data_IF_565208416711
#
_entry.id   IF_565208416711
#
_cell.length_a   1.000
_cell.length_b   1.000
_cell.length_c   1.000
_cell.angle_alpha   90.00
_cell.angle_beta   90.00
_cell.angle_gamma   90.00
#
_symmetry.space_group_name_H-M   'P 1'
#
loop_
_entity.id
_entity.type
_entity.pdbx_description
1 polymer ?
#
# COMPACT_ATOMS: atom_id res chain seq x y z
N UNK A 1 -16.45 53.19 10.69
CA UNK A 1 -16.86 51.53 11.14
C UNK A 1 -15.20 50.67 10.52
N UNK A 2 -14.53 50.36 11.40
CA UNK A 2 -13.05 49.69 10.73
C UNK A 2 -12.69 48.43 10.47
N UNK A 3 -12.81 48.22 9.39
CA UNK A 3 -12.34 46.72 8.56
C UNK A 3 -10.60 45.97 9.30
N UNK A 4 -10.89 45.04 10.02
CA UNK A 4 -9.07 44.81 10.37
C UNK A 4 -8.80 44.14 8.99
N UNK A 5 -7.26 43.93 8.90
CA UNK A 5 -6.64 43.34 8.02
C UNK A 5 -5.88 41.86 9.00
N UNK A 6 -6.33 40.80 8.06
CA UNK A 6 -5.99 39.35 8.56
C UNK A 6 -4.68 39.18 9.40
N UNK A 7 -4.81 38.15 10.08
CA UNK A 7 -3.29 37.53 10.39
C UNK A 7 -2.96 36.71 10.05
N UNK A 8 -3.61 36.63 8.77
CA UNK A 8 -3.12 34.87 8.17
C UNK A 8 -1.83 35.24 6.74
N UNK A 9 -1.24 36.44 6.75
CA UNK A 9 -0.43 36.55 5.48
C UNK A 9 1.41 36.02 5.67
N UNK A 10 1.49 35.64 6.87
CA UNK A 10 2.70 35.55 7.39
C UNK A 10 2.90 34.39 7.77
N UNK A 11 2.33 33.34 6.80
CA UNK A 11 2.72 31.76 7.56
C UNK A 11 3.47 31.44 6.21
N UNK A 12 4.72 32.02 4.97
CA UNK A 12 4.62 31.72 3.70
C UNK A 12 6.32 32.54 3.88
N UNK A 13 6.60 32.89 4.48
CA UNK A 13 8.33 33.69 5.15
C UNK A 13 8.99 32.99 5.73
N UNK A 14 9.55 31.60 5.76
CA UNK A 14 10.90 31.95 5.24
C UNK A 14 11.55 30.42 5.33
N UNK A 15 12.10 29.91 3.93
CA UNK A 15 12.43 28.62 3.70
C UNK A 15 13.75 29.36 3.42
N UNK A 16 15.13 29.66 4.06
CA UNK A 16 16.07 29.28 3.81
C UNK A 16 17.68 29.75 4.87
N UNK A 17 18.25 28.40 5.69
CA UNK A 17 19.43 28.86 6.03
C UNK A 17 20.52 27.87 5.80
N UNK A 18 21.54 27.37 4.56
CA UNK A 18 22.57 27.09 4.36
C UNK A 18 23.16 28.15 4.96
N UNK A 19 24.79 27.79 4.88
CA UNK A 19 25.68 26.83 5.16
C UNK A 19 27.01 26.39 6.51
N UNK A 20 27.65 25.38 6.23
CA UNK A 20 28.52 25.67 7.50
C UNK A 20 29.61 24.25 6.89
N UNK A 21 30.50 24.51 5.80
CA UNK A 21 31.60 23.90 5.39
C UNK A 21 32.55 23.76 6.52
N UNK A 22 32.95 22.72 6.75
CA UNK A 22 34.43 22.99 7.86
C UNK A 22 34.95 21.06 7.12
N UNK A 23 35.71 21.32 6.37
CA UNK A 23 36.63 20.22 6.00
C UNK A 23 37.73 19.76 6.85
N UNK A 24 37.94 18.77 7.66
CA UNK A 24 39.27 18.44 7.81
C UNK A 24 39.53 16.83 7.96
N UNK A 25 40.67 16.84 6.95
CA UNK A 25 41.59 15.24 6.78
C UNK A 25 41.29 13.58 5.92
N UNK A 26 41.00 13.69 4.81
CA UNK A 26 41.98 12.66 4.32
C UNK A 26 42.18 11.31 5.04
N UNK A 27 42.84 10.32 4.19
CA UNK A 27 42.17 9.23 4.07
C UNK A 27 43.10 8.13 4.61
N UNK A 28 41.92 7.30 5.37
CA UNK A 28 42.80 5.57 5.07
C UNK A 28 41.53 4.71 5.49
N UNK A 29 41.24 4.61 3.82
CA UNK A 29 40.36 3.41 3.37
C UNK A 29 41.46 2.15 2.86
N UNK A 30 41.44 1.55 4.10
CA UNK A 30 42.19 -0.14 4.04
C UNK A 30 40.53 -0.53 3.68
N UNK A 31 40.86 -1.69 2.20
CA UNK A 31 39.65 -2.07 1.71
C UNK A 31 39.97 -3.54 2.46
N UNK A 32 39.14 -4.05 3.51
CA UNK A 32 38.95 -5.20 4.26
C UNK A 32 37.65 -5.70 3.60
N UNK A 33 37.68 -6.34 2.17
CA UNK A 33 37.06 -7.48 1.36
C UNK A 33 36.21 -8.48 3.01
N UNK A 34 34.91 -7.60 3.31
CA UNK A 34 34.12 -8.96 3.70
C UNK A 34 33.37 -8.77 2.65
N UNK A 35 33.11 -10.08 2.22
CA UNK A 35 31.56 -10.43 1.35
C UNK A 35 30.38 -10.41 1.78
N UNK A 36 29.86 -9.22 1.54
CA UNK A 36 28.38 -8.81 1.88
C UNK A 36 27.86 -9.80 0.31
N UNK A 37 26.72 -10.57 -0.08
CA UNK A 37 25.87 -10.54 -1.01
C UNK A 37 25.14 -9.87 -1.23
N UNK A 38 24.39 -8.80 -2.09
CA UNK A 38 23.82 -8.23 -2.10
C UNK A 38 21.88 -8.89 -2.49
N UNK A 39 21.07 -8.71 -1.94
CA UNK A 39 19.61 -8.92 -2.24
C UNK A 39 18.67 -8.16 -1.29
N UNK A 40 18.12 -7.11 -1.82
CA UNK A 40 17.02 -6.34 -2.43
C UNK A 40 16.22 -6.41 -0.93
N UNK A 41 15.39 -5.29 -1.18
CA UNK A 41 14.16 -4.73 -0.71
C UNK A 41 13.39 -6.25 -0.09
N UNK A 42 13.31 -5.70 1.53
CA UNK A 42 12.49 -6.40 1.98
C UNK A 42 10.80 -5.98 1.87
N UNK A 43 10.45 -6.32 0.61
CA UNK A 43 8.86 -6.21 0.53
C UNK A 43 7.99 -7.19 1.61
N UNK A 44 7.08 -6.88 2.38
CA UNK A 44 6.68 -8.07 3.81
C UNK A 44 6.02 -9.04 2.26
N UNK A 45 6.53 -10.45 2.50
CA UNK A 45 5.71 -11.23 1.71
C UNK A 45 4.60 -11.62 2.41
N UNK A 46 3.28 -11.04 1.28
CA UNK A 46 1.87 -11.37 2.78
C UNK A 46 2.45 -12.46 2.94
N UNK A 47 2.23 -13.24 4.32
CA UNK A 47 2.29 -14.66 4.85
C UNK A 47 0.81 -15.38 4.18
N UNK A 48 0.84 -16.27 3.54
CA UNK A 48 -0.47 -16.80 2.74
C UNK A 48 -1.07 -18.04 4.36
N UNK A 49 -2.26 -17.27 4.27
CA UNK A 49 -2.69 -18.09 5.66
C UNK A 49 -3.33 -19.12 4.95
N UNK A 50 -3.29 -20.92 5.52
CA UNK A 50 -3.90 -21.88 5.08
C UNK A 50 -4.86 -21.69 4.09
N UNK A 51 -4.82 -21.74 2.50
CA UNK A 51 -5.68 -21.47 1.99
C UNK A 51 -7.25 -22.35 2.02
N UNK A 52 -7.89 -22.49 2.78
CA UNK A 52 -9.51 -22.67 2.30
C UNK A 52 -9.56 -22.16 0.79
N UNK A 53 -8.77 -22.60 -0.44
CA UNK A 53 -9.51 -22.15 -1.47
C UNK A 53 -10.94 -22.33 -1.84
N UNK A 54 -11.27 -21.13 -2.15
CA UNK A 54 -12.75 -21.22 -2.56
C UNK A 54 -13.04 -22.04 -3.76
N UNK A 55 -12.42 -22.17 -4.52
CA UNK A 55 -12.76 -22.81 -5.88
C UNK A 55 -11.41 -24.07 -5.88
N UNK A 56 -11.36 -25.26 -4.97
CA UNK A 56 -10.64 -26.32 -5.46
C UNK A 56 -10.73 -27.07 -6.87
N UNK A 57 -9.21 -27.02 -7.49
CA UNK A 57 -9.21 -27.56 -8.67
C UNK A 57 -9.19 -26.52 -10.01
N UNK A 58 -9.71 -25.11 -9.43
CA UNK A 58 -8.99 -23.96 -10.38
C UNK A 58 -7.88 -23.62 -10.13
N UNK A 59 -7.15 -23.17 -11.39
CA UNK A 59 -6.14 -21.87 -10.87
C UNK A 59 -6.53 -20.36 -10.34
N UNK A 60 -6.02 -19.52 -9.67
CA UNK A 60 -5.79 -18.29 -9.11
C UNK A 60 -6.17 -17.22 -10.27
N UNK A 61 -7.14 -16.31 -10.39
CA UNK A 61 -6.96 -15.38 -11.07
C UNK A 61 -6.34 -14.15 -11.23
N UNK A 62 -5.32 -14.04 -11.10
CA UNK A 62 -4.38 -12.48 -11.05
C UNK A 62 -5.33 -11.37 -11.72
N UNK A 63 -5.75 -10.12 -10.92
CA UNK A 63 -6.58 -9.22 -11.64
C UNK A 63 -5.76 -7.72 -10.80
N UNK A 64 -6.07 -6.76 -11.95
CA UNK A 64 -5.27 -5.54 -11.84
C UNK A 64 -6.28 -4.71 -10.88
N UNK A 65 -6.13 -4.26 -10.13
CA UNK A 65 -6.97 -3.40 -9.20
C UNK A 65 -6.05 -2.24 -8.62
N UNK A 66 -7.25 -0.77 -9.14
CA UNK A 66 -6.22 0.77 -8.85
C UNK A 66 -6.56 0.68 -7.45
N UNK A 67 -5.08 1.30 -7.09
CA UNK A 67 -5.13 1.29 -5.26
C UNK A 67 -5.94 2.08 -4.56
N UNK A 68 -6.78 2.83 -4.93
CA UNK A 68 -8.09 3.28 -4.39
C UNK A 68 -9.09 2.48 -4.34
N UNK A 69 -9.37 1.52 -5.08
CA UNK A 69 -10.62 0.17 -4.81
C UNK A 69 -9.79 0.06 -4.17
N UNK A 70 -8.43 -0.87 -3.76
CA UNK A 70 -7.99 -1.87 -3.25
C UNK A 70 -7.90 -1.31 -1.42
N UNK A 71 -7.53 0.19 -1.41
CA UNK A 71 -7.97 0.72 -0.27
C UNK A 71 -9.51 0.27 0.48
N UNK A 72 -10.29 0.41 -0.62
CA UNK A 72 -11.83 0.02 -0.28
C UNK A 72 -12.24 -1.15 0.30
N UNK A 73 -11.54 -1.84 -1.06
CA UNK A 73 -11.63 -3.42 -0.14
C UNK A 73 -10.95 -3.72 0.84
N UNK A 74 -10.03 -2.76 1.48
CA UNK A 74 -8.81 -3.59 2.60
C UNK A 74 -10.23 -2.70 3.70
N UNK A 75 -10.87 -2.28 3.90
CA UNK A 75 -11.61 -1.07 4.69
C UNK A 75 -12.74 -2.17 4.91
N UNK A 76 -13.66 -2.47 3.58
CA UNK A 76 -14.82 -3.03 3.91
C UNK A 76 -13.91 -5.02 4.31
N UNK A 77 -13.03 -5.47 4.43
CA UNK A 77 -12.56 -6.69 5.16
C UNK A 77 -12.27 -6.48 6.35
N UNK A 78 -11.80 -5.15 7.35
CA UNK A 78 -12.14 -5.11 8.73
C UNK A 78 -13.31 -4.99 9.01
N UNK A 79 -14.30 -4.29 8.39
CA UNK A 79 -15.79 -4.43 8.51
C UNK A 79 -16.53 -5.46 8.89
N UNK A 80 -16.35 -6.71 7.67
CA UNK A 80 -16.53 -7.66 8.08
C UNK A 80 -15.83 -8.80 8.91
N UNK A 81 -15.25 -8.37 9.55
CA UNK A 81 -14.10 -9.00 10.68
C UNK A 81 -13.01 -9.64 10.49
N UNK A 82 -12.39 -9.00 9.50
CA UNK A 82 -10.83 -9.18 8.82
C UNK A 82 -11.10 -10.87 7.68
N UNK A 83 -11.74 -10.72 7.17
CA UNK A 83 -12.19 -11.32 6.07
C UNK A 83 -11.13 -11.39 4.80
N UNK A 84 -10.69 -12.37 4.41
CA UNK A 84 -9.55 -12.22 3.44
C UNK A 84 -9.87 -11.45 1.99
N UNK A 85 -9.40 -10.64 1.36
CA UNK A 85 -9.88 -10.03 0.63
C UNK A 85 -9.98 -11.05 -0.69
N UNK A 86 -9.55 -12.10 -1.07
CA UNK A 86 -9.85 -12.94 -2.41
C UNK A 86 -11.49 -13.32 -1.48
N UNK A 87 -12.16 -13.51 -0.50
CA UNK A 87 -13.21 -14.38 0.23
C UNK A 87 -14.03 -12.76 -0.66
N UNK A 88 -14.10 -11.62 -0.13
CA UNK A 88 -15.16 -10.55 -0.16
C UNK A 88 -14.94 -10.17 -2.12
N UNK A 89 -13.66 -10.40 -2.74
CA UNK A 89 -13.99 -9.86 -4.19
C UNK A 89 -15.21 -10.95 -4.69
N UNK A 90 -14.44 -12.18 -4.13
CA UNK A 90 -15.23 -13.30 -5.10
C UNK A 90 -16.95 -13.33 -4.26
N UNK A 91 -17.47 -12.81 -3.19
CA UNK A 91 -19.01 -12.39 -3.01
C UNK A 91 -19.46 -11.30 -3.94
N UNK A 92 -18.49 -10.50 -3.88
CA UNK A 92 -18.95 -9.06 -4.29
C UNK A 92 -18.85 -9.47 -6.23
N UNK A 93 -18.27 -10.42 -6.71
CA UNK A 93 -18.24 -11.24 -8.13
C UNK A 93 -19.35 -11.95 -8.04
N UNK A 94 -19.83 -12.75 -7.51
CA UNK A 94 -21.05 -13.63 -7.65
C UNK A 94 -22.83 -12.51 -7.02
N UNK A 95 -22.57 -11.83 -6.58
CA UNK A 95 -23.12 -10.89 -6.61
C UNK A 95 -23.43 -10.23 -7.82
N UNK A 96 -22.88 -9.51 -8.13
CA UNK A 96 -22.79 -8.92 -9.24
C UNK A 96 -23.26 -9.84 -10.66
N UNK A 97 -22.31 -11.11 -10.95
CA UNK A 97 -22.54 -12.04 -11.66
C UNK A 97 -24.80 -12.89 -11.36
N UNK A 98 -25.06 -12.71 -10.52
CA UNK A 98 -26.53 -13.17 -10.14
C UNK A 98 -27.25 -11.66 -11.00
N UNK A 99 -27.17 -10.44 -10.26
CA UNK A 99 -27.70 -9.41 -10.70
C UNK A 99 -27.93 -9.12 -12.15
N UNK A 100 -26.34 -9.46 -13.12
CA UNK A 100 -26.67 -9.95 -14.50
C UNK A 100 -27.10 -10.98 -15.24
N UNK A 101 -28.06 -11.68 -14.32
CA UNK A 101 -28.20 -13.30 -15.17
C UNK A 101 -28.01 -13.96 -15.10
N UNK A 102 -26.99 -14.70 -14.29
CA UNK A 102 -25.56 -15.62 -14.67
C UNK A 102 -26.29 -16.48 -13.10
N UNK A 103 -27.44 -17.35 -13.17
CA UNK A 103 -27.47 -17.77 -11.79
C UNK A 103 -26.99 -18.91 -11.07
N UNK A 104 -26.01 -19.60 -12.42
CA UNK A 104 -25.15 -20.65 -11.89
C UNK A 104 -24.34 -20.15 -10.39
N UNK A 105 -24.05 -19.10 -10.13
CA UNK A 105 -23.69 -18.35 -9.41
C UNK A 105 -24.43 -17.55 -8.04
N UNK A 106 -25.40 -18.20 -7.67
CA UNK A 106 -26.04 -17.97 -6.85
C UNK A 106 -25.47 -18.43 -5.54
N UNK A 107 -25.64 -17.74 -4.05
CA UNK A 107 -25.56 -18.06 -2.94
C UNK A 107 -26.03 -19.19 -2.18
#
# INVERSE_FOLDING_TARGET
>A
MAKKPSALASIFDDEAEEPALASVSEPTLEPQRAAAPRRSADTPTPATPARRSSHPGKKPVLIHIPEDMHRALRQLSVEEGGEPLTVITERLLRQYLVKRGHTRFAP
#
